data_IF_854871399011
#
_entry.id   IF_854871399011
#
_cell.length_a   1.000
_cell.length_b   1.000
_cell.length_c   1.000
_cell.angle_alpha   90.00
_cell.angle_beta   90.00
_cell.angle_gamma   90.00
#
_symmetry.space_group_name_H-M   'P 1'
#
loop_
_entity.id
_entity.type
_entity.pdbx_description
1 polymer ?
#
# COMPACT_ATOMS: atom_id res chain seq x y z
N UNK A 1 0.44 -17.94 1.21
CA UNK A 1 1.98 -17.52 0.64
C UNK A 1 2.66 -16.63 1.67
N UNK A 2 4.10 -17.36 2.03
CA UNK A 2 4.55 -16.57 2.76
C UNK A 2 5.05 -15.00 1.58
N UNK A 3 5.20 -14.18 2.66
CA UNK A 3 4.95 -12.59 1.97
C UNK A 3 6.38 -12.71 0.81
N UNK A 4 6.08 -12.28 -0.44
CA UNK A 4 7.31 -12.65 -1.24
C UNK A 4 7.99 -10.87 -1.35
N UNK A 5 7.44 -9.91 -0.95
CA UNK A 5 7.99 -8.67 -1.27
C UNK A 5 7.76 -8.32 -2.20
N UNK A 6 7.01 -8.86 -3.41
CA UNK A 6 6.77 -8.39 -4.21
C UNK A 6 5.40 -7.04 -3.98
N UNK A 7 5.71 -6.03 -5.20
CA UNK A 7 4.80 -4.96 -4.86
C UNK A 7 4.30 -4.67 -6.03
N UNK A 8 2.95 -4.74 -5.52
CA UNK A 8 1.60 -5.01 -6.41
C UNK A 8 1.14 -3.23 -7.13
N UNK A 9 1.02 -2.29 -6.20
CA UNK A 9 1.11 -0.84 -6.52
C UNK A 9 1.69 -0.22 -5.56
N UNK A 10 2.54 1.18 -5.74
CA UNK A 10 2.84 1.72 -5.12
C UNK A 10 3.00 3.01 -5.61
N UNK A 11 2.47 4.34 -4.59
CA UNK A 11 2.61 5.49 -4.85
C UNK A 11 3.14 6.55 -3.51
N UNK A 12 4.44 7.13 -4.44
CA UNK A 12 5.59 7.81 -3.90
C UNK A 12 5.38 9.18 -3.79
N UNK A 13 5.45 10.31 -3.04
CA UNK A 13 5.29 11.44 -3.36
C UNK A 13 6.72 11.87 -2.89
N UNK A 14 7.94 11.22 -2.57
CA UNK A 14 9.34 11.52 -2.41
C UNK A 14 9.79 10.23 -2.76
N UNK A 15 10.83 10.34 -4.10
CA UNK A 15 11.60 9.14 -3.85
C UNK A 15 12.69 9.36 -3.36
N UNK A 16 12.31 8.60 -2.29
CA UNK A 16 14.40 7.93 -1.41
C UNK A 16 14.71 6.90 -1.88
N UNK A 17 13.44 5.90 -1.86
CA UNK A 17 13.81 4.14 -2.11
C UNK A 17 12.94 3.36 -3.10
N UNK A 18 13.92 2.19 -3.83
CA UNK A 18 12.94 1.49 -4.41
C UNK A 18 11.91 0.84 -3.85
N UNK A 19 10.65 0.82 -4.62
CA UNK A 19 9.54 0.27 -4.05
C UNK A 19 9.82 -1.74 -3.70
N UNK A 20 10.42 -2.14 -4.86
CA UNK A 20 10.74 -3.60 -4.31
C UNK A 20 11.28 -4.18 -3.18
N UNK A 21 12.86 -3.21 -3.06
CA UNK A 21 13.49 -3.29 -1.95
C UNK A 21 12.92 -2.43 -0.92
N UNK A 22 11.76 -2.03 -0.38
CA UNK A 22 11.05 -1.63 0.85
C UNK A 22 9.86 -2.59 0.95
N UNK A 23 8.96 -3.26 -0.19
CA UNK A 23 8.06 -4.17 -0.48
C UNK A 23 8.92 -5.54 0.70
N UNK A 24 10.21 -5.95 -0.14
CA UNK A 24 10.92 -6.98 0.73
C UNK A 24 11.12 -6.63 2.37
N UNK A 25 11.95 -5.49 2.43
CA UNK A 25 12.07 -4.92 3.87
C UNK A 25 10.71 -5.35 5.21
N UNK A 26 9.16 -4.38 4.61
CA UNK A 26 8.10 -4.94 5.09
C UNK A 26 7.76 -6.11 5.03
N UNK A 27 7.49 -6.92 3.88
CA UNK A 27 7.69 -8.43 4.56
C UNK A 27 8.67 -9.49 5.11
N UNK A 28 9.76 -9.06 5.42
CA UNK A 28 10.72 -9.65 6.11
C UNK A 28 10.52 -9.22 7.73
N UNK A 29 10.07 -7.65 7.89
CA UNK A 29 9.47 -7.54 9.20
C UNK A 29 8.51 -7.90 9.58
N UNK A 30 7.28 -8.24 8.67
CA UNK A 30 5.61 -8.69 9.12
C UNK A 30 6.13 -10.28 9.17
N UNK A 31 7.35 -11.13 8.44
CA UNK A 31 7.30 -12.49 8.86
C UNK A 31 8.28 -12.18 10.57
N UNK A 32 9.04 -11.73 10.84
CA UNK A 32 9.74 -11.33 12.36
C UNK A 32 8.81 -10.95 13.37
N UNK A 33 7.99 -10.10 13.05
CA UNK A 33 7.05 -9.43 14.07
C UNK A 33 5.88 -10.57 14.40
N UNK A 34 5.70 -11.48 13.52
CA UNK A 34 4.69 -12.80 13.81
C UNK A 34 5.07 -13.81 14.30
N UNK A 35 6.83 -13.80 14.52
CA UNK A 35 7.38 -14.94 15.55
C UNK A 35 7.37 -14.51 17.16
N UNK A 36 7.45 -13.04 17.50
CA UNK A 36 7.26 -12.44 18.48
C UNK A 36 5.65 -12.03 18.80
N UNK A 37 4.90 -12.03 18.14
CA UNK A 37 3.60 -11.52 18.79
C UNK A 37 2.21 -12.14 17.63
N UNK A 38 1.53 -13.24 17.85
CA UNK A 38 0.75 -13.81 16.97
C UNK A 38 -0.09 -12.63 15.81
N UNK A 39 0.11 -10.93 16.43
CA UNK A 39 -0.64 -10.28 15.89
C UNK A 39 0.38 -9.23 14.70
N UNK A 40 1.61 -9.55 14.99
CA UNK A 40 2.81 -9.36 14.35
C UNK A 40 2.41 -7.45 14.56
N UNK A 41 3.33 -6.85 14.17
CA UNK A 41 3.08 -5.16 14.32
C UNK A 41 1.78 -4.45 13.77
N UNK A 42 1.37 -3.84 13.71
CA UNK A 42 0.52 -2.81 13.01
C UNK A 42 1.35 -0.99 12.54
N UNK A 43 2.21 -0.94 13.45
CA UNK A 43 2.63 0.03 12.60
C UNK A 43 4.63 0.52 13.00
N UNK A 44 5.04 1.24 12.78
CA UNK A 44 6.38 1.10 13.20
C UNK A 44 6.35 3.02 12.64
N UNK A 45 7.61 3.37 13.49
CA UNK A 45 8.22 4.66 13.22
C UNK A 45 9.81 4.50 12.57
N UNK A 46 9.99 5.34 12.00
CA UNK A 46 11.21 5.55 11.53
C UNK A 46 11.71 6.76 10.98
N UNK A 47 12.64 7.53 11.27
CA UNK A 47 12.92 8.91 11.53
C UNK A 47 11.53 9.98 11.75
N UNK A 48 11.24 10.91 11.07
CA UNK A 48 9.76 11.52 11.42
C UNK A 48 8.75 10.87 10.49
N UNK A 49 8.57 9.73 10.22
CA UNK A 49 7.36 9.26 9.37
C UNK A 49 6.53 7.77 10.45
N UNK A 50 5.66 7.98 10.77
CA UNK A 50 4.52 6.69 10.68
C UNK A 50 4.60 5.63 9.42
N UNK A 51 4.95 4.69 9.83
CA UNK A 51 4.28 3.28 8.86
C UNK A 51 3.47 3.03 9.32
N UNK A 52 2.18 2.91 9.00
CA UNK A 52 0.52 2.16 9.21
C UNK A 52 0.63 1.06 8.21
N UNK A 53 0.56 0.10 8.89
CA UNK A 53 0.52 -2.02 8.15
C UNK A 53 -0.91 -2.04 8.44
N UNK A 54 -1.61 -2.52 7.18
CA UNK A 54 -3.20 -2.93 7.37
C UNK A 54 -2.93 -4.55 6.44
N UNK A 55 -3.21 -5.54 7.34
CA UNK A 55 -3.18 -6.82 6.92
C UNK A 55 -4.73 -7.22 6.70
N UNK A 56 -4.91 -7.56 4.79
CA UNK A 56 -6.15 -8.03 4.80
C UNK A 56 -6.03 -9.29 3.69
N UNK A 57 -6.68 -10.08 4.09
CA UNK A 57 -6.44 -11.25 3.49
C UNK A 57 -4.89 -11.80 3.40
N UNK A 58 -4.17 -12.05 1.61
CA UNK A 58 -3.01 -12.34 2.07
C UNK A 58 -1.91 -11.04 1.47
N UNK A 59 -2.34 -9.75 1.37
CA UNK A 59 -1.92 -8.63 1.51
C UNK A 59 -1.50 -7.65 2.57
N UNK A 60 -0.11 -6.98 2.35
CA UNK A 60 -0.02 -5.85 3.45
C UNK A 60 -0.62 -4.52 2.32
N UNK A 61 -1.03 -4.12 3.04
CA UNK A 61 -1.49 -2.21 2.81
C UNK A 61 -0.42 -1.50 3.85
N UNK A 62 0.91 -0.42 3.11
CA UNK A 62 1.49 -0.15 3.76
C UNK A 62 1.03 1.20 3.52
N UNK A 63 1.22 2.71 4.54
CA UNK A 63 1.00 3.84 4.33
C UNK A 63 2.12 4.62 5.11
N UNK A 64 2.50 5.40 4.64
CA UNK A 64 3.27 6.64 5.54
C UNK A 64 2.25 7.67 6.08
N UNK A 65 2.61 8.26 6.97
CA UNK A 65 1.92 9.44 7.65
C UNK A 65 2.75 10.45 8.31
N UNK A 66 3.22 11.95 8.68
CA UNK A 66 3.60 12.42 9.65
C UNK A 66 2.93 11.80 11.28
N UNK A 67 4.08 11.26 12.01
CA UNK A 67 3.41 11.15 13.24
C UNK A 67 2.59 11.73 14.09
N UNK A 68 2.37 13.17 13.72
CA UNK A 68 1.40 14.12 14.34
C UNK A 68 -0.20 14.31 13.94
N UNK A 69 -0.29 13.02 12.50
CA UNK A 69 -1.30 13.20 11.71
C UNK A 69 -2.34 11.70 12.55
N UNK A 70 -3.80 11.81 13.02
CA UNK A 70 -4.56 10.66 13.89
C UNK A 70 -4.64 9.26 12.70
N UNK A 71 -3.96 8.82 13.84
CA UNK A 71 -4.04 6.94 13.11
C UNK A 71 -5.24 6.66 12.86
N UNK A 72 -6.15 6.78 13.83
CA UNK A 72 -7.72 6.25 12.88
C UNK A 72 -8.16 7.18 11.67
N UNK A 73 -7.77 7.74 11.51
CA UNK A 73 -7.97 8.55 10.30
C UNK A 73 -6.97 7.80 8.91
N UNK A 74 -6.03 7.80 8.81
CA UNK A 74 -5.08 7.02 8.22
C UNK A 74 -6.04 5.24 8.28
N UNK A 75 -5.99 4.96 9.07
CA UNK A 75 -6.38 3.38 9.33
C UNK A 75 -7.73 3.47 8.37
N UNK A 76 -8.94 4.72 8.53
CA UNK A 76 -9.84 4.45 7.95
C UNK A 76 -9.92 4.19 6.27
N UNK A 77 -9.21 5.14 6.00
CA UNK A 77 -8.80 5.68 4.69
C UNK A 77 -8.00 4.52 4.12
N UNK A 78 -6.92 3.30 4.91
CA UNK A 78 -6.63 1.96 4.28
C UNK A 78 -7.35 1.29 4.52
N UNK A 79 -8.25 1.46 4.55
CA UNK A 79 -9.63 0.17 4.83
C UNK A 79 -10.41 0.62 3.64
N UNK A 80 -11.04 2.04 3.37
CA UNK A 80 -11.26 2.28 2.07
C UNK A 80 -10.45 1.61 0.79
N UNK A 81 -9.16 1.86 0.77
CA UNK A 81 -8.77 1.55 -0.11
C UNK A 81 -8.41 -0.38 -0.51
N UNK A 82 -7.86 -0.65 0.69
CA UNK A 82 -8.22 -2.38 0.27
C UNK A 82 -9.55 -2.38 0.32
N UNK A 83 -11.03 -2.09 0.66
CA UNK A 83 -11.62 -2.45 0.34
C UNK A 83 -11.76 -1.99 -2.00
N UNK A 84 -11.33 -0.92 -1.88
CA UNK A 84 -11.08 -0.81 -3.48
C UNK A 84 -10.27 -1.84 -3.78
N UNK A 85 -9.82 -2.06 -3.06
CA UNK A 85 -8.18 -2.81 -4.60
C UNK A 85 -9.35 -4.55 -4.79
N UNK A 86 -10.00 -5.01 -3.59
CA UNK A 86 -10.62 -6.16 -3.98
C UNK A 86 -12.08 -6.16 -4.62
N UNK A 87 -12.25 -4.86 -5.09
CA UNK A 87 -13.75 -4.51 -6.01
C UNK A 87 -13.31 -4.12 -7.25
N UNK A 88 -11.77 -4.23 -7.74
CA UNK A 88 -11.15 -3.23 -8.95
C UNK A 88 -10.73 -4.78 -9.30
N UNK A 89 -9.70 -5.41 -8.71
CA UNK A 89 -9.03 -6.74 -9.08
C UNK A 89 -10.03 -8.18 -9.11
N UNK A 90 -10.27 -8.53 -9.99
CA UNK A 90 -11.13 -10.23 -10.18
C UNK A 90 -10.37 -10.82 -8.70
N UNK A 91 -11.30 -11.66 -8.29
CA UNK A 91 -11.49 -12.56 -7.02
C UNK A 91 -10.54 -13.71 -7.91
N UNK A 92 -10.69 -14.42 -8.59
CA UNK A 92 -10.06 -15.65 -9.11
C UNK A 92 -8.90 -15.00 -9.61
N UNK A 93 -8.39 -13.89 -10.09
CA UNK A 93 -7.23 -12.99 -10.14
C UNK A 93 -6.10 -13.40 -9.07
N UNK A 94 -6.92 -12.68 -8.51
CA UNK A 94 -6.09 -12.67 -6.47
C UNK A 94 -5.86 -13.90 -6.27
N UNK A 95 -7.01 -14.86 -6.18
CA UNK A 95 -6.79 -16.17 -5.41
C UNK A 95 -6.07 -17.40 -6.00
N UNK A 96 -5.35 -16.74 -7.13
CA UNK A 96 -4.50 -18.17 -8.39
C UNK A 96 -3.33 -16.78 -8.68
N UNK A 97 -3.11 -15.77 -7.88
CA UNK A 97 -1.63 -14.75 -8.20
C UNK A 97 -0.77 -15.66 -8.02
N UNK A 98 0.40 -15.82 -8.91
CA UNK A 98 1.34 -16.40 -8.88
C UNK A 98 2.77 -15.37 -8.88
N UNK A 99 2.59 -14.19 -8.71
CA UNK A 99 3.39 -13.09 -8.64
C UNK A 99 3.50 -12.49 -10.05
N UNK A 100 2.85 -12.88 -11.28
CA UNK A 100 3.05 -11.86 -12.19
C UNK A 100 2.40 -10.49 -12.24
N UNK A 101 2.61 -9.66 -11.77
CA UNK A 101 2.14 -8.61 -11.80
C UNK A 101 2.12 -7.83 -13.37
N UNK A 102 2.08 -8.35 -14.41
CA UNK A 102 1.30 -7.66 -15.61
C UNK A 102 0.14 -7.85 -15.44
N UNK A 103 -0.70 -8.64 -14.77
CA UNK A 103 -2.11 -9.09 -14.82
C UNK A 103 -2.81 -8.18 -14.21
N UNK A 104 -1.95 -7.37 -13.25
CA UNK A 104 -2.53 -6.18 -12.74
C UNK A 104 -2.46 -5.03 -13.39
N UNK A 105 -1.84 -5.04 -14.15
CA UNK A 105 -1.25 -3.78 -14.95
C UNK A 105 -2.60 -3.34 -15.81
N UNK A 106 -3.54 -4.45 -15.91
CA UNK A 106 -4.86 -4.15 -16.95
C UNK A 106 -5.51 -3.30 -16.53
N UNK A 107 -5.80 -3.00 -15.26
CA UNK A 107 -6.74 -2.13 -14.20
C UNK A 107 -5.83 -1.65 -13.46
N UNK A 108 -4.40 -0.79 -13.04
CA UNK A 108 -3.36 -0.37 -12.70
C UNK A 108 -4.02 1.47 -12.65
N UNK A 109 -3.98 1.78 -14.27
CA UNK A 109 -5.38 3.42 -13.63
C UNK A 109 -6.53 3.08 -12.99
N UNK A 110 -7.48 1.91 -13.71
CA UNK A 110 -8.52 2.29 -12.66
C UNK A 110 -8.72 1.96 -11.27
N UNK A 111 -7.60 1.61 -10.62
CA UNK A 111 -7.66 1.95 -9.45
C UNK A 111 -6.43 3.04 -8.89
N UNK A 112 -5.68 3.38 -9.43
CA UNK A 112 -5.48 5.14 -9.30
C UNK A 112 -6.03 6.10 -9.57
N UNK A 113 -7.43 5.83 -10.58
CA UNK A 113 -8.71 6.61 -10.50
C UNK A 113 -9.33 6.82 -9.26
N UNK A 114 -9.55 5.59 -8.98
CA UNK A 114 -10.44 5.11 -7.61
C UNK A 114 -10.09 5.77 -6.51
N UNK A 115 -8.32 5.97 -6.46
CA UNK A 115 -7.71 6.25 -5.56
C UNK A 115 -7.73 7.72 -5.43
N UNK A 116 -7.32 8.79 -6.46
CA UNK A 116 -7.29 9.70 -6.89
C UNK A 116 -8.21 11.13 -5.63
N UNK A 117 -9.78 10.97 -5.28
CA UNK A 117 -10.07 11.20 -4.10
C UNK A 117 -9.48 10.92 -2.43
N UNK A 118 -9.02 10.44 -2.75
CA UNK A 118 -8.78 9.63 -1.22
C UNK A 118 -7.15 10.86 -0.85
N UNK A 119 -6.92 11.09 -1.97
CA UNK A 119 -5.61 12.12 -1.98
C UNK A 119 -5.86 14.05 -1.07
N UNK A 120 -5.26 14.24 0.07
CA UNK A 120 -4.71 15.90 0.14
C UNK A 120 -4.54 16.40 -0.84
N UNK A 121 -5.09 17.56 -0.41
CA UNK A 121 -5.24 18.83 -2.00
C UNK A 121 -4.07 18.99 -2.75
N UNK A 122 -2.68 19.27 -1.46
CA UNK A 122 -1.64 19.62 -2.48
C UNK A 122 -1.01 18.40 -3.70
N UNK A 123 -1.29 17.05 -2.99
CA UNK A 123 -1.30 15.80 -3.76
C UNK A 123 -1.87 15.68 -5.39
N UNK A 124 -3.16 16.54 -5.04
CA UNK A 124 -3.85 16.44 -6.53
C UNK A 124 -3.68 17.33 -7.41
N UNK A 125 -3.12 18.78 -6.83
CA UNK A 125 -2.33 19.20 -8.04
C UNK A 125 -1.28 19.02 -8.71
N UNK A 126 -0.78 18.05 -7.91
CA UNK A 126 1.37 17.56 -8.36
C UNK A 126 0.65 16.72 -9.68
N UNK A 127 -0.48 15.78 -9.63
CA UNK A 127 -0.94 14.97 -10.59
C UNK A 127 -1.82 15.70 -11.70
N UNK A 128 -2.29 16.55 -11.31
CA UNK A 128 -3.40 17.61 -12.53
C UNK A 128 -2.16 18.34 -13.37
N UNK A 129 -0.85 18.72 -12.79
CA UNK A 129 0.21 19.18 -13.30
C UNK A 129 0.73 18.27 -14.09
N UNK A 130 1.06 16.90 -14.35
CA UNK A 130 1.47 15.62 -14.73
C UNK A 130 0.33 15.37 -16.55
N UNK A 131 -0.76 15.60 -15.96
CA UNK A 131 -1.65 15.41 -17.70
C UNK A 131 -2.02 16.84 -18.41
N UNK A 132 -1.24 17.39 -18.25
CA UNK A 132 -1.03 18.75 -18.88
C UNK A 132 0.21 19.03 -20.12
N UNK A 133 1.16 17.72 -20.47
CA UNK A 133 2.07 17.61 -21.23
C UNK A 133 2.17 16.53 -21.58
#
# INVERSE_FOLDING_TARGET
MKSSGIVLFHRVFDKKYKPELFGMLMSALDSFAKELSEAGFNSFEFDNKRYSIKKANKYLFVASSSPKHRMKKVNQEMMSLAKSFFEIYDRDLLDHFDGDTSVLKSCEECFKAEIQDSLEEPVKKFWEGIIKH
#
